data_IF_780545000685
#
_entry.id   IF_780545000685
#
_cell.length_a   1.000
_cell.length_b   1.000
_cell.length_c   1.000
_cell.angle_alpha   90.00
_cell.angle_beta   90.00
_cell.angle_gamma   90.00
#
_symmetry.space_group_name_H-M   'P 1'
#
loop_
_entity.id
_entity.type
_entity.pdbx_description
1 polymer ?
#
# COMPACT_ATOMS: atom_id res chain seq x y z
N UNK A 1 6.29 27.44 35.13
CA UNK A 1 6.98 25.72 34.69
C UNK A 1 6.01 25.53 34.44
N UNK A 2 6.20 25.29 32.61
CA UNK A 2 5.47 24.54 31.95
C UNK A 2 4.76 23.46 32.42
N UNK A 3 3.14 23.67 32.62
CA UNK A 3 2.56 22.47 33.27
C UNK A 3 2.89 21.26 32.27
N UNK A 4 2.10 19.90 32.74
CA UNK A 4 2.42 18.68 31.91
C UNK A 4 0.96 18.93 30.33
N UNK A 5 1.24 18.39 29.19
CA UNK A 5 0.24 17.92 28.65
C UNK A 5 -0.03 17.01 28.68
N UNK A 6 -1.26 16.71 28.96
CA UNK A 6 -2.61 16.07 29.56
C UNK A 6 -3.61 15.64 28.36
N UNK A 7 -3.28 14.60 28.23
CA UNK A 7 -4.66 13.66 27.46
C UNK A 7 -5.52 12.67 28.59
N UNK A 8 -6.94 12.54 28.46
CA UNK A 8 -7.61 11.63 28.99
C UNK A 8 -8.92 11.35 28.31
N UNK A 9 -8.93 10.14 28.53
CA UNK A 9 -10.43 9.72 28.14
C UNK A 9 -11.64 10.52 28.32
N UNK A 10 -12.59 10.85 27.13
CA UNK A 10 -13.54 11.74 27.30
C UNK A 10 -14.57 11.13 28.19
N UNK A 11 -15.21 11.45 29.12
CA UNK A 11 -16.38 10.34 29.51
C UNK A 11 -17.32 10.19 28.72
N UNK A 12 -17.51 11.39 28.02
CA UNK A 12 -18.99 10.92 26.52
C UNK A 12 -18.36 10.08 26.04
N UNK A 13 -19.06 8.74 25.88
CA UNK A 13 -19.19 7.33 25.32
C UNK A 13 -19.69 7.77 23.77
N UNK A 14 -20.33 8.38 23.49
CA UNK A 14 -21.01 8.84 22.22
C UNK A 14 -19.95 9.90 21.16
N UNK A 15 -19.59 9.89 21.88
CA UNK A 15 -18.46 10.92 21.33
C UNK A 15 -17.26 10.77 20.22
N UNK A 16 -17.56 11.11 18.69
CA UNK A 16 -16.63 10.62 18.03
C UNK A 16 -14.98 11.30 18.26
N UNK A 17 -14.95 12.52 19.62
CA UNK A 17 -14.12 12.84 19.66
C UNK A 17 -13.71 11.95 21.39
N UNK A 18 -12.73 10.84 21.41
CA UNK A 18 -12.77 10.10 22.59
C UNK A 18 -12.24 10.34 23.63
N UNK A 19 -11.38 11.77 23.05
CA UNK A 19 -9.97 12.08 24.15
C UNK A 19 -9.83 13.46 24.26
N UNK A 20 -9.65 13.84 25.39
CA UNK A 20 -9.42 15.55 26.07
C UNK A 20 -8.25 15.41 26.13
N UNK A 21 -7.55 16.95 25.62
CA UNK A 21 -6.42 17.39 25.67
C UNK A 21 -6.01 18.27 26.76
N UNK A 22 -5.45 18.55 27.19
CA UNK A 22 -4.85 19.77 28.46
C UNK A 22 -3.82 20.30 27.95
N UNK A 23 -3.58 22.12 27.11
CA UNK A 23 -2.65 22.20 26.83
C UNK A 23 -2.43 23.24 27.76
N UNK A 24 -0.87 23.10 28.68
CA UNK A 24 -0.62 24.10 29.59
C UNK A 24 -0.28 25.74 28.98
N UNK A 25 -1.90 26.10 28.20
CA UNK A 25 -1.34 27.81 27.88
C UNK A 25 -1.89 28.40 28.90
N UNK A 26 -1.88 29.42 29.46
CA UNK A 26 -2.27 30.07 30.34
C UNK A 26 -2.61 29.85 31.64
N UNK A 27 -3.21 30.18 32.72
CA UNK A 27 -3.44 29.45 33.92
C UNK A 27 -4.42 28.27 34.65
N UNK A 28 -5.41 28.78 33.03
CA UNK A 28 -6.44 27.65 32.99
C UNK A 28 -6.51 26.85 32.25
N UNK A 29 -5.00 26.64 31.67
CA UNK A 29 -5.28 25.22 30.52
C UNK A 29 -5.72 25.93 29.26
N UNK A 30 -5.81 25.34 28.05
CA UNK A 30 -6.63 25.39 27.22
C UNK A 30 -6.97 23.22 26.67
N UNK A 31 -8.06 22.90 27.14
CA UNK A 31 -9.41 21.85 26.82
C UNK A 31 -9.58 21.58 25.54
N UNK A 32 -9.67 20.51 24.71
CA UNK A 32 -9.59 20.03 23.75
C UNK A 32 -10.42 18.87 23.66
N UNK A 33 -11.49 18.47 22.84
CA UNK A 33 -12.17 17.23 22.41
C UNK A 33 -10.92 16.84 21.21
N UNK A 34 -10.40 15.55 21.29
CA UNK A 34 -9.69 15.13 19.64
C UNK A 34 -9.93 14.32 19.53
N UNK A 35 -9.87 13.27 18.24
CA UNK A 35 -10.32 12.01 17.72
C UNK A 35 -9.16 10.81 17.85
N UNK A 36 -7.93 11.29 18.68
CA UNK A 36 -6.62 10.75 18.38
C UNK A 36 -5.72 11.15 19.71
N UNK A 37 -4.61 10.36 20.04
CA UNK A 37 -3.91 11.05 21.12
C UNK A 37 -2.47 11.85 20.18
N UNK A 38 -2.48 11.57 18.84
CA UNK A 38 -1.44 12.65 18.59
C UNK A 38 -1.30 12.27 16.84
N UNK A 39 -1.28 13.44 16.11
CA UNK A 39 -1.73 14.12 14.48
C UNK A 39 -0.46 13.01 13.74
N UNK A 40 -0.72 11.73 13.98
CA UNK A 40 0.15 10.31 13.15
C UNK A 40 -0.04 10.58 11.42
N UNK A 41 -1.35 10.49 11.08
CA UNK A 41 -1.82 10.11 9.84
C UNK A 41 -2.14 11.19 8.83
N UNK A 42 -2.92 12.37 9.82
CA UNK A 42 -3.53 13.05 9.16
C UNK A 42 -3.80 14.33 10.52
N UNK A 43 -3.99 15.53 9.99
CA UNK A 43 -4.73 16.66 10.95
C UNK A 43 -5.90 16.18 11.67
N UNK A 44 -5.74 16.33 13.42
CA UNK A 44 -7.24 15.91 13.93
C UNK A 44 -7.97 17.33 14.37
N UNK A 45 -8.99 17.43 13.43
CA UNK A 45 -9.61 18.41 14.23
C UNK A 45 -10.31 18.30 15.86
N UNK A 46 -10.41 19.35 16.35
CA UNK A 46 -10.35 19.87 17.91
C UNK A 46 -11.65 20.32 17.91
N UNK A 47 -12.35 20.27 18.93
CA UNK A 47 -13.75 20.94 19.51
C UNK A 47 -13.21 21.68 21.08
N UNK A 48 -13.36 23.26 20.96
CA UNK A 48 -12.80 23.42 22.54
C UNK A 48 -14.58 23.20 23.60
N UNK A 49 -13.65 22.96 24.77
CA UNK A 49 -14.77 22.68 25.96
C UNK A 49 -14.37 23.28 27.33
N UNK A 50 -14.72 23.50 28.05
CA UNK A 50 -15.14 24.84 28.90
C UNK A 50 -14.18 24.29 30.34
N UNK A 51 -14.77 23.11 30.29
CA UNK A 51 -14.35 22.24 31.72
C UNK A 51 -13.39 20.79 31.48
N UNK A 52 -12.54 20.75 32.36
CA UNK A 52 -11.77 19.52 32.41
C UNK A 52 -12.55 18.42 33.75
N UNK A 53 -13.06 17.75 33.31
CA UNK A 53 -14.01 16.36 34.22
C UNK A 53 -12.94 15.96 35.39
N UNK A 54 -13.93 16.01 36.45
CA UNK A 54 -12.91 15.91 37.75
C UNK A 54 -12.89 14.44 38.03
N UNK A 55 -12.96 13.57 36.86
CA UNK A 55 -13.44 11.97 37.20
C UNK A 55 -12.79 11.33 35.58
N UNK A 56 -12.02 12.37 34.85
CA UNK A 56 -10.78 12.11 33.73
C UNK A 56 -9.86 10.99 33.64
N UNK A 57 -10.27 9.68 33.41
CA UNK A 57 -8.92 9.01 33.37
C UNK A 57 -8.01 9.41 32.44
N UNK A 58 -7.21 9.67 32.89
CA UNK A 58 -5.62 10.14 31.87
C UNK A 58 -5.15 9.07 31.37
N UNK A 59 -4.79 9.08 30.08
CA UNK A 59 -4.16 8.12 29.11
C UNK A 59 -2.58 8.40 29.09
N UNK A 60 -2.24 9.91 29.29
CA UNK A 60 -0.97 10.31 28.81
C UNK A 60 -0.86 11.23 29.82
N UNK A 61 0.47 11.69 30.07
CA UNK A 61 0.72 13.38 30.76
C UNK A 61 2.27 13.48 30.45
N UNK A 62 2.59 14.32 29.97
CA UNK A 62 4.05 14.36 29.27
C UNK A 62 4.82 15.70 29.32
N UNK A 63 5.60 15.79 30.10
CA UNK A 63 6.32 17.26 30.76
C UNK A 63 6.63 17.61 28.91
N UNK A 64 6.11 19.21 29.21
CA UNK A 64 6.13 20.07 28.00
C UNK A 64 7.78 20.99 28.12
N UNK A 65 8.17 21.33 27.17
CA UNK A 65 9.65 21.70 27.00
C UNK A 65 9.41 23.45 26.48
N UNK A 66 8.05 23.44 25.64
CA UNK A 66 7.56 24.67 25.36
C UNK A 66 6.52 24.38 24.51
N UNK A 67 5.67 25.46 25.11
CA UNK A 67 4.33 25.74 24.71
C UNK A 67 3.79 27.40 24.31
N UNK A 68 3.89 27.83 23.21
CA UNK A 68 4.06 29.51 23.06
C UNK A 68 2.70 29.61 21.96
N UNK A 69 2.11 30.41 22.02
CA UNK A 69 1.26 31.08 20.62
C UNK A 69 1.62 31.86 20.06
N UNK A 70 1.54 31.62 18.79
CA UNK A 70 1.97 32.09 17.51
C UNK A 70 1.37 32.75 16.81
N UNK A 71 0.58 33.70 16.50
CA UNK A 71 -0.50 34.45 15.74
C UNK A 71 -1.80 33.51 16.28
N UNK A 72 -2.19 32.55 15.02
CA UNK A 72 -3.11 31.99 14.87
C UNK A 72 -2.44 30.48 15.57
N UNK A 73 -1.71 30.38 15.60
CA UNK A 73 -1.39 28.79 16.48
C UNK A 73 -1.02 28.85 17.62
N UNK A 74 -0.78 27.35 18.09
CA UNK A 74 -0.18 27.30 19.38
C UNK A 74 1.36 26.35 19.37
N UNK A 75 2.04 26.69 19.32
CA UNK A 75 3.48 25.32 18.90
C UNK A 75 3.42 24.90 20.52
N UNK A 76 3.24 23.00 20.07
CA UNK A 76 3.69 22.17 21.12
C UNK A 76 4.57 21.56 20.99
N UNK A 77 5.84 21.73 22.16
CA UNK A 77 7.73 20.96 22.19
C UNK A 77 6.90 20.13 23.39
N UNK A 78 7.03 18.48 23.41
CA UNK A 78 6.76 17.99 24.61
C UNK A 78 8.39 17.45 24.69
N UNK A 79 8.63 16.87 26.18
CA UNK A 79 9.60 16.06 26.51
C UNK A 79 9.73 15.04 26.15
N UNK A 80 9.84 14.33 24.68
CA UNK A 80 9.94 13.05 24.45
C UNK A 80 10.76 12.86 23.36
N UNK A 81 11.26 11.76 22.94
CA UNK A 81 12.04 11.43 22.12
C UNK A 81 10.87 11.12 20.65
N UNK A 82 9.55 10.84 20.66
CA UNK A 82 9.18 10.71 19.43
C UNK A 82 7.86 11.26 19.66
N UNK A 83 7.42 11.77 18.11
CA UNK A 83 5.71 12.56 18.67
C UNK A 83 6.18 13.89 19.52
N UNK A 84 7.13 14.80 19.50
CA UNK A 84 6.98 15.64 20.14
C UNK A 84 6.99 17.02 19.73
N UNK A 85 6.62 17.41 18.44
CA UNK A 85 6.48 18.73 18.05
C UNK A 85 5.04 18.87 17.49
N UNK A 86 4.00 19.35 17.51
CA UNK A 86 3.13 19.71 17.22
C UNK A 86 2.54 21.37 16.96
N UNK A 87 1.49 21.62 16.07
CA UNK A 87 1.05 22.74 16.58
C UNK A 87 -0.86 22.38 16.36
N UNK A 88 -1.76 23.00 17.23
CA UNK A 88 -2.65 23.53 17.30
C UNK A 88 -3.25 25.07 16.43
N UNK A 89 -3.61 24.90 15.59
CA UNK A 89 -3.87 26.20 14.02
C UNK A 89 -5.66 26.45 14.26
N UNK A 90 -5.88 27.59 14.88
CA UNK A 90 -6.80 28.29 15.11
C UNK A 90 -7.25 28.84 13.14
N UNK A 91 -7.98 28.16 12.82
CA UNK A 91 -8.52 28.60 11.32
C UNK A 91 -10.25 29.23 11.57
N UNK A 92 -10.25 29.57 10.37
CA UNK A 92 -11.94 29.50 9.42
C UNK A 92 -12.08 28.56 8.45
N UNK A 93 -13.35 27.94 8.60
CA UNK A 93 -13.52 26.67 7.71
C UNK A 93 -14.48 27.79 6.84
N UNK A 94 -14.90 26.70 5.61
CA UNK A 94 -15.81 27.16 4.28
C UNK A 94 -16.80 27.54 5.19
N UNK A 95 -17.48 28.94 5.13
CA UNK A 95 -18.83 29.56 5.63
C UNK A 95 -18.15 30.83 7.22
N UNK A 96 -17.21 30.44 7.09
CA UNK A 96 -16.37 31.45 8.17
C UNK A 96 -16.36 30.70 9.43
N UNK A 97 -17.14 29.76 9.86
CA UNK A 97 -17.43 29.05 10.95
C UNK A 97 -15.63 28.91 11.51
N UNK A 98 -15.22 29.12 13.71
CA UNK A 98 -14.05 28.87 13.94
C UNK A 98 -14.01 27.53 13.90
N UNK A 99 -12.37 26.30 13.22
CA UNK A 99 -12.74 25.31 13.90
C UNK A 99 -10.93 25.67 14.04
N UNK A 100 -10.69 24.58 15.18
CA UNK A 100 -9.22 24.16 16.07
C UNK A 100 -8.96 22.66 14.82
N UNK A 101 -7.22 23.03 14.50
CA UNK A 101 -6.42 21.88 13.88
C UNK A 101 -5.43 21.62 14.29
N UNK A 102 -5.32 20.00 15.30
CA UNK A 102 -4.17 19.80 15.82
C UNK A 102 -3.08 18.72 14.86
N UNK A 103 -2.09 19.67 14.01
CA UNK A 103 -1.26 18.89 13.40
C UNK A 103 0.37 18.63 13.56
N UNK A 104 0.77 18.40 12.76
CA UNK A 104 2.40 17.88 13.07
C UNK A 104 3.18 18.05 11.51
N UNK A 105 4.30 18.79 11.53
CA UNK A 105 5.14 19.07 9.93
C UNK A 105 4.64 18.28 9.32
N UNK A 106 4.45 16.80 9.16
CA UNK A 106 4.26 16.00 8.29
C UNK A 106 2.76 15.89 7.92
N UNK A 107 2.12 16.16 8.68
CA UNK A 107 0.20 16.33 7.99
C UNK A 107 0.08 17.28 7.63
N UNK A 108 0.62 18.67 8.04
CA UNK A 108 0.39 19.20 7.67
C UNK A 108 0.37 19.89 6.32
N UNK A 109 2.03 19.32 5.41
CA UNK A 109 2.38 19.30 4.21
C UNK A 109 1.46 18.36 3.28
N UNK A 110 0.87 17.29 3.60
CA UNK A 110 0.16 16.33 3.24
C UNK A 110 -0.68 16.93 2.42
N UNK A 111 -0.94 16.26 0.73
CA UNK A 111 -1.69 17.06 -0.02
C UNK A 111 -2.87 16.56 -0.47
N UNK A 112 -4.38 17.51 -0.86
CA UNK A 112 -5.72 17.42 -0.75
C UNK A 112 -6.21 17.52 -2.05
N UNK A 113 -5.55 16.04 -2.97
CA UNK A 113 -6.38 16.50 -4.32
C UNK A 113 -7.85 16.65 -4.35
N UNK A 114 -8.13 17.08 -5.21
CA UNK A 114 -10.05 17.36 -5.34
C UNK A 114 -10.48 16.09 -6.13
N UNK A 115 -10.45 14.71 -5.34
CA UNK A 115 -10.73 13.70 -5.98
C UNK A 115 -12.02 13.02 -5.36
N UNK A 116 -12.63 12.60 -5.73
CA UNK A 116 -13.76 12.24 -5.07
C UNK A 116 -13.43 10.56 -5.40
N UNK A 117 -13.98 9.43 -4.54
CA UNK A 117 -13.34 7.77 -3.96
C UNK A 117 -14.67 7.62 -4.83
N UNK A 118 -14.94 6.26 -5.92
CA UNK A 118 -15.42 5.53 -5.38
C UNK A 118 -15.78 4.82 -4.55
N UNK A 119 -17.44 4.70 -4.26
CA UNK A 119 -18.02 3.98 -2.89
C UNK A 119 -18.06 2.49 -3.31
N UNK A 120 -18.55 2.17 -4.70
CA UNK A 120 -19.28 1.15 -5.32
C UNK A 120 -17.85 -0.13 -5.07
N UNK A 121 -18.78 -1.44 -5.10
CA UNK A 121 -18.06 -2.74 -4.74
C UNK A 121 -16.34 -2.71 -5.75
N UNK A 122 -15.55 -3.50 -5.36
CA UNK A 122 -15.07 -3.38 -6.36
C UNK A 122 -14.90 -5.28 -6.59
N UNK A 123 -15.47 -5.25 -8.10
CA UNK A 123 -15.52 -6.02 -9.10
C UNK A 123 -17.07 -7.16 -8.51
N UNK A 124 -17.77 -6.19 -7.83
CA UNK A 124 -18.90 -6.65 -7.56
C UNK A 124 -18.87 -7.26 -6.09
N UNK A 125 -17.61 -7.68 -5.53
CA UNK A 125 -17.76 -8.44 -4.53
C UNK A 125 -18.39 -8.33 -3.05
N UNK A 126 -19.40 -9.05 -2.67
CA UNK A 126 -19.82 -8.81 -1.42
C UNK A 126 -18.90 -9.39 -0.59
N UNK A 127 -18.54 -8.80 0.94
CA UNK A 127 -18.38 -9.38 2.43
C UNK A 127 -16.76 -9.42 1.73
N UNK A 128 -15.81 -8.66 0.94
CA UNK A 128 -13.57 -9.08 1.17
C UNK A 128 -13.43 -8.96 2.78
N UNK A 129 -12.90 -10.02 3.16
CA UNK A 129 -12.18 -9.99 4.47
C UNK A 129 -10.88 -9.75 3.93
N UNK A 130 -10.20 -8.73 4.93
CA UNK A 130 -8.91 -8.20 4.55
C UNK A 130 -8.36 -8.47 6.01
N UNK A 131 -7.17 -8.99 5.90
CA UNK A 131 -6.07 -9.50 6.92
C UNK A 131 -5.41 -8.53 7.27
N UNK A 132 -5.85 -7.70 8.56
CA UNK A 132 -4.49 -6.63 8.97
C UNK A 132 -3.42 -7.21 9.28
N UNK A 133 -2.51 -6.83 8.98
CA UNK A 133 -0.76 -7.83 10.05
C UNK A 133 -1.14 -7.04 11.52
N UNK A 134 -1.00 -7.65 12.30
CA UNK A 134 -1.15 -7.62 13.95
C UNK A 134 -0.03 -6.50 14.92
N UNK A 135 1.70 -6.25 13.82
CA UNK A 135 1.96 -5.08 14.02
C UNK A 135 1.79 -3.69 13.06
N UNK A 136 0.90 -3.64 12.44
CA UNK A 136 0.29 -2.45 11.90
C UNK A 136 -0.28 -1.89 12.72
N UNK A 137 0.35 -0.89 13.26
CA UNK A 137 -0.11 -0.06 14.28
C UNK A 137 -1.54 1.34 13.80
N UNK A 138 -1.01 1.61 12.58
CA UNK A 138 -1.91 3.14 11.99
C UNK A 138 -2.60 2.07 10.97
N UNK A 139 -3.16 1.45 10.92
CA UNK A 139 -4.15 0.27 10.05
C UNK A 139 -5.33 1.24 9.56
N UNK A 140 -5.34 1.09 8.09
CA UNK A 140 -6.31 1.73 7.20
C UNK A 140 -7.56 0.93 7.75
N UNK A 141 -8.71 1.63 7.74
CA UNK A 141 -9.79 1.44 8.43
C UNK A 141 -11.03 0.85 7.48
N UNK A 142 -11.28 1.13 6.13
CA UNK A 142 -11.83 1.41 4.60
C UNK A 142 -12.93 1.39 5.30
N UNK A 143 -13.29 3.09 5.63
CA UNK A 143 -14.57 3.23 6.41
C UNK A 143 -15.98 3.69 4.95
N UNK A 144 -15.48 3.60 3.94
CA UNK A 144 -16.40 4.11 3.03
C UNK A 144 -16.34 2.79 2.03
N UNK A 145 -15.94 1.69 2.34
CA UNK A 145 -15.30 0.65 1.38
C UNK A 145 -16.19 -0.74 2.43
N UNK A 146 -17.38 -1.80 1.73
CA UNK A 146 -17.50 -2.85 2.06
C UNK A 146 -16.39 -3.96 2.33
N UNK A 147 -15.96 -3.81 3.53
CA UNK A 147 -15.17 -4.77 3.78
C UNK A 147 -15.23 -4.85 5.17
N UNK A 148 -14.92 -6.71 5.76
CA UNK A 148 -14.12 -6.18 7.48
C UNK A 148 -13.02 -6.22 7.49
N UNK A 149 -12.43 -5.79 8.15
CA UNK A 149 -10.51 -6.06 8.49
C UNK A 149 -10.87 -6.95 10.08
N UNK A 150 -9.49 -8.15 9.63
CA UNK A 150 -9.34 -8.95 10.55
C UNK A 150 -8.17 -8.82 11.44
N UNK A 151 -7.75 -8.80 12.55
CA UNK A 151 -6.19 -8.87 12.50
C UNK A 151 -5.91 -10.23 13.01
N UNK A 152 -4.27 -10.07 12.27
CA UNK A 152 -4.01 -11.55 12.07
C UNK A 152 -2.22 -11.28 11.84
N UNK A 153 -1.61 -12.55 12.25
CA UNK A 153 -0.09 -12.38 11.59
C UNK A 153 0.14 -12.69 9.91
N UNK A 154 0.67 -11.77 9.20
CA UNK A 154 1.32 -11.99 7.92
C UNK A 154 2.54 -12.57 7.73
N UNK A 155 2.55 -13.66 6.86
CA UNK A 155 4.39 -13.80 6.76
C UNK A 155 5.24 -12.67 6.13
N UNK A 156 4.25 -12.17 5.22
CA UNK A 156 4.96 -10.35 4.49
C UNK A 156 3.44 -9.33 4.43
N UNK A 157 4.11 -8.27 4.17
CA UNK A 157 3.35 -6.96 3.87
C UNK A 157 2.00 -6.77 5.65
N UNK A 158 1.59 -5.61 5.12
CA UNK A 158 1.03 -4.70 6.21
C UNK A 158 -0.66 -5.33 5.80
N UNK A 159 -1.00 -6.03 4.62
CA UNK A 159 -2.22 -6.16 4.31
C UNK A 159 -2.61 -7.02 3.37
N UNK A 160 -3.35 -8.17 3.32
CA UNK A 160 -4.00 -9.44 2.53
C UNK A 160 -4.90 -10.15 2.83
N UNK A 161 -5.22 -10.98 1.49
CA UNK A 161 -6.21 -11.73 1.50
C UNK A 161 -5.54 -13.54 2.10
N UNK A 162 -6.73 -13.70 3.38
CA UNK A 162 -5.97 -15.56 3.48
C UNK A 162 -7.20 -16.07 3.06
N UNK A 163 -7.26 -17.31 3.02
CA UNK A 163 -8.18 -18.09 2.38
C UNK A 163 -7.57 -19.40 2.62
N UNK A 164 -8.03 -20.21 3.94
CA UNK A 164 -7.43 -21.98 4.39
C UNK A 164 -6.30 -21.82 5.19
N UNK A 165 -5.85 -20.52 5.38
CA UNK A 165 -4.54 -20.26 6.11
C UNK A 165 -3.69 -20.34 5.05
N UNK A 166 -3.47 -19.87 3.75
CA UNK A 166 -2.75 -19.16 2.69
C UNK A 166 -2.91 -17.67 2.49
N UNK A 167 -1.59 -17.28 2.31
CA UNK A 167 -1.93 -16.01 2.01
C UNK A 167 -1.86 -16.16 0.28
N UNK A 168 -2.97 -15.60 -0.07
CA UNK A 168 -3.37 -15.37 -1.48
C UNK A 168 -2.66 -13.90 -1.79
N UNK A 169 -2.65 -12.79 -1.53
CA UNK A 169 -1.93 -11.54 -1.58
C UNK A 169 -1.78 -11.00 -0.14
N UNK A 170 -1.04 -9.69 -0.86
CA UNK A 170 -0.32 -8.88 0.65
C UNK A 170 0.40 -7.60 -0.28
N UNK A 171 -0.63 -6.58 0.44
CA UNK A 171 0.35 -4.81 0.11
C UNK A 171 1.13 -4.48 1.32
N UNK A 172 2.17 -3.94 1.47
CA UNK A 172 2.99 -3.52 2.06
C UNK A 172 2.99 -1.92 1.79
N UNK A 173 2.42 -1.33 2.69
CA UNK A 173 2.46 0.11 2.81
C UNK A 173 3.31 1.16 3.54
N UNK A 174 3.99 1.76 3.25
CA UNK A 174 4.91 2.86 3.11
C UNK A 174 4.47 4.16 3.20
N UNK A 175 5.27 4.86 4.38
CA UNK A 175 5.33 6.56 4.04
C UNK A 175 6.26 6.69 3.33
N UNK A 176 6.74 8.05 2.42
CA UNK A 176 7.99 8.40 2.10
C UNK A 176 9.19 8.19 2.31
N UNK A 177 9.56 8.56 3.95
CA UNK A 177 10.12 8.60 5.21
C UNK A 177 10.44 7.31 5.02
N UNK A 178 9.71 6.10 5.45
CA UNK A 178 10.22 5.10 5.86
C UNK A 178 10.80 4.09 4.42
N UNK A 179 10.34 4.41 3.33
CA UNK A 179 10.79 3.80 2.15
C UNK A 179 12.13 4.59 1.47
N UNK A 180 12.58 6.01 2.09
CA UNK A 180 13.71 6.25 1.64
C UNK A 180 14.69 5.39 3.10
N UNK A 181 13.76 5.27 4.13
CA UNK A 181 15.15 4.82 5.07
C UNK A 181 15.20 3.38 4.39
N UNK A 182 14.35 2.33 4.24
CA UNK A 182 14.19 0.84 3.99
C UNK A 182 15.09 1.28 2.88
N UNK A 183 15.21 1.56 1.74
CA UNK A 183 15.85 1.62 0.39
C UNK A 183 17.39 2.16 1.21
N UNK A 184 18.12 3.22 1.66
CA UNK A 184 18.94 3.30 2.01
C UNK A 184 19.91 2.37 2.88
N UNK A 185 18.91 1.21 3.90
CA UNK A 185 19.52 0.78 4.66
C UNK A 185 19.04 -0.58 4.43
N UNK A 186 18.96 -0.80 2.76
CA UNK A 186 18.91 -2.04 2.18
C UNK A 186 17.71 -2.71 2.66
N UNK A 187 17.02 -2.31 3.82
CA UNK A 187 15.65 -3.02 4.05
C UNK A 187 14.97 -3.93 3.46
N UNK A 188 14.20 -2.42 2.35
CA UNK A 188 13.31 -2.37 1.24
C UNK A 188 13.60 -3.41 0.42
N UNK A 189 14.98 -4.08 0.31
CA UNK A 189 15.13 -5.17 -0.76
C UNK A 189 14.76 -6.92 0.15
N UNK A 190 14.96 -6.63 1.30
CA UNK A 190 14.27 -7.91 2.04
C UNK A 190 13.15 -8.30 2.22
N UNK A 191 12.13 -7.25 2.13
CA UNK A 191 10.85 -6.98 2.24
C UNK A 191 9.92 -7.18 0.99
N UNK A 192 11.01 -6.94 -0.18
CA UNK A 192 10.77 -7.56 -1.47
C UNK A 192 11.23 -8.90 -2.11
N UNK A 193 12.27 -9.11 -1.17
CA UNK A 193 11.85 -10.51 -1.59
C UNK A 193 11.28 -11.76 -0.78
N UNK A 194 10.90 -11.14 0.21
CA UNK A 194 9.80 -11.74 1.17
C UNK A 194 8.48 -11.34 0.17
N UNK A 195 8.03 -10.79 -0.12
CA UNK A 195 6.63 -10.17 -1.05
C UNK A 195 6.54 -10.77 -2.45
N UNK A 196 7.87 -11.51 -2.72
CA UNK A 196 8.01 -11.76 -4.34
C UNK A 196 7.60 -13.20 -4.28
N UNK A 197 7.59 -13.74 -2.89
CA UNK A 197 7.43 -15.28 -2.70
C UNK A 197 5.81 -15.54 -2.57
N UNK A 198 5.26 -14.34 -2.29
CA UNK A 198 3.84 -14.59 -2.63
C UNK A 198 3.14 -14.70 -3.57
N UNK A 199 1.87 -15.18 -4.07
CA UNK A 199 1.26 -15.33 -5.65
C UNK A 199 1.12 -14.18 -5.98
N UNK A 200 0.48 -12.54 -5.17
CA UNK A 200 0.51 -11.50 -5.62
C UNK A 200 0.88 -10.60 -4.72
N UNK A 201 1.50 -9.57 -4.59
CA UNK A 201 2.30 -8.68 -4.13
C UNK A 201 2.41 -7.46 -4.17
N UNK A 202 2.26 -6.36 -3.17
CA UNK A 202 2.58 -4.92 -4.03
C UNK A 202 2.95 -4.04 -2.72
N UNK A 203 3.75 -2.66 -2.62
CA UNK A 203 3.93 -1.75 -1.94
C UNK A 203 3.47 -0.30 -2.01
N UNK A 204 2.65 -0.12 -1.76
CA UNK A 204 1.60 1.15 -1.68
C UNK A 204 2.73 2.26 -0.76
N UNK A 205 2.88 3.36 -1.65
CA UNK A 205 3.39 4.24 -0.95
C UNK A 205 2.58 5.62 -0.90
N UNK A 206 2.37 6.17 0.36
CA UNK A 206 1.43 6.82 0.72
C UNK A 206 2.11 8.96 0.18
N UNK A 207 2.72 8.75 -0.70
CA UNK A 207 3.06 10.03 -1.14
C UNK A 207 3.44 10.38 -2.74
N UNK A 208 3.70 11.16 -3.87
CA UNK A 208 4.05 11.17 -5.36
C UNK A 208 5.75 10.82 -5.19
N UNK A 209 5.41 10.32 -6.16
CA UNK A 209 7.00 10.00 -6.67
C UNK A 209 7.36 11.40 -7.02
N UNK A 210 6.68 12.34 -7.45
CA UNK A 210 7.46 13.89 -7.02
C UNK A 210 8.20 14.33 -6.49
N UNK A 211 7.84 13.96 -5.30
CA UNK A 211 7.88 14.14 -3.64
C UNK A 211 9.71 13.57 -3.43
N UNK A 212 10.17 12.44 -4.10
CA UNK A 212 11.57 11.67 -4.38
C UNK A 212 12.23 12.68 -4.62
N UNK A 213 12.28 13.77 -5.14
CA UNK A 213 12.95 14.41 -6.37
C UNK A 213 12.89 16.10 -5.09
N UNK A 214 12.03 15.79 -4.11
CA UNK A 214 12.05 16.80 -3.23
C UNK A 214 12.89 16.83 -1.43
N UNK A 215 13.11 15.65 -1.79
CA UNK A 215 14.16 15.09 -0.65
C UNK A 215 15.20 16.20 -0.52
N UNK A 216 15.19 16.73 1.21
CA UNK A 216 15.88 17.28 1.65
C UNK A 216 17.37 16.50 2.49
N UNK A 217 17.28 15.22 2.88
CA UNK A 217 18.09 14.76 3.33
C UNK A 217 18.83 13.46 2.71
N UNK A 218 18.45 13.13 1.76
CA UNK A 218 18.64 12.11 1.20
C UNK A 218 18.77 12.70 -0.64
N UNK A 219 20.19 12.58 -1.29
CA UNK A 219 20.06 12.78 -3.16
C UNK A 219 18.76 12.15 -3.55
N UNK A 220 17.90 12.44 -4.11
CA UNK A 220 17.18 12.16 -5.25
C UNK A 220 17.43 11.45 -5.93
N UNK A 221 18.62 11.48 -6.60
CA UNK A 221 19.29 10.40 -7.48
C UNK A 221 19.71 9.10 -7.04
N UNK A 222 19.87 9.04 -6.06
CA UNK A 222 20.52 7.86 -5.24
C UNK A 222 18.78 7.23 -5.03
N UNK A 223 17.83 7.53 -4.38
CA UNK A 223 16.42 6.86 -4.29
C UNK A 223 15.92 6.40 -5.33
N UNK A 224 15.65 7.40 -6.77
CA UNK A 224 15.33 6.88 -7.71
C UNK A 224 16.26 6.01 -8.48
N UNK A 225 17.20 5.94 -8.07
CA UNK A 225 18.28 4.91 -8.84
C UNK A 225 17.72 3.51 -8.21
N UNK A 226 18.09 3.49 -6.72
CA UNK A 226 17.54 2.46 -6.05
C UNK A 226 16.17 1.43 -6.48
N UNK A 227 15.29 2.81 -6.31
CA UNK A 227 14.14 2.69 -6.85
C UNK A 227 13.90 1.88 -8.29
N UNK A 228 14.69 2.18 -9.28
CA UNK A 228 14.75 1.58 -10.37
C UNK A 228 15.16 0.21 -10.39
N UNK A 229 16.32 -0.02 -9.68
CA UNK A 229 17.07 -1.45 -9.36
C UNK A 229 15.97 -2.47 -8.50
N UNK A 230 14.92 -1.93 -7.59
CA UNK A 230 14.06 -2.49 -7.11
C UNK A 230 13.23 -3.13 -8.02
N UNK A 231 12.56 -2.15 -8.22
CA UNK A 231 11.26 -2.93 -9.56
C UNK A 231 12.36 -3.27 -10.82
N UNK A 232 13.32 -3.86 -11.72
CA UNK A 232 14.32 -4.27 -12.08
C UNK A 232 14.73 -5.99 -11.59
N UNK A 233 14.86 -5.45 -10.13
CA UNK A 233 15.13 -7.06 -9.84
C UNK A 233 13.79 -8.26 -8.93
N UNK A 234 13.04 -7.28 -8.62
CA UNK A 234 11.54 -8.23 -8.45
C UNK A 234 10.48 -6.96 -9.07
N UNK A 235 10.65 -7.49 -10.36
CA UNK A 235 9.23 -6.68 -11.83
C UNK A 235 8.13 -7.50 -10.64
N UNK A 236 7.52 -8.21 -10.19
CA UNK A 236 6.33 -8.80 -9.73
C UNK A 236 5.90 -8.11 -8.56
N UNK A 237 6.39 -6.95 -7.83
CA UNK A 237 5.96 -6.52 -6.63
C UNK A 237 6.33 -5.27 -7.00
N UNK A 238 4.83 -4.85 -7.46
CA UNK A 238 4.83 -3.01 -8.10
C UNK A 238 5.10 -2.13 -6.59
N UNK A 239 5.76 -0.88 -6.86
CA UNK A 239 5.84 -0.15 -6.06
C UNK A 239 5.33 1.12 -6.44
N UNK A 240 3.73 1.52 -5.91
CA UNK A 240 3.13 2.27 -6.12
C UNK A 240 2.53 3.50 -5.28
N UNK A 241 3.13 4.61 -5.90
CA UNK A 241 2.62 5.88 -5.23
C UNK A 241 1.55 6.24 -5.49
N UNK A 242 0.28 6.71 -4.51
CA UNK A 242 -0.94 6.70 -4.68
C UNK A 242 -1.01 8.00 -3.51
N UNK A 243 0.42 9.24 -3.65
CA UNK A 243 -0.22 10.65 -3.42
C UNK A 243 -0.52 10.35 -1.97
N UNK A 244 -1.67 10.58 -1.22
CA UNK A 244 -2.27 10.08 -0.26
C UNK A 244 -2.67 9.03 0.68
N UNK A 245 -2.46 8.69 1.74
CA UNK A 245 -3.14 7.54 2.87
C UNK A 245 -4.59 7.28 2.20
N UNK A 246 -5.58 8.16 2.08
CA UNK A 246 -6.87 8.05 1.27
C UNK A 246 -6.34 7.08 -0.39
N UNK A 247 -6.06 7.76 -0.58
CA UNK A 247 -5.61 6.69 -2.08
C UNK A 247 -5.16 5.56 -1.93
N UNK A 248 -4.22 5.71 -1.41
CA UNK A 248 -3.34 4.51 -1.20
C UNK A 248 -4.13 3.29 -0.45
N UNK A 249 -5.04 3.73 0.70
CA UNK A 249 -5.89 3.26 0.89
C UNK A 249 -7.15 2.17 -0.27
N UNK A 250 -7.56 3.11 -0.72
CA UNK A 250 -8.94 2.99 -1.95
C UNK A 250 -7.91 1.96 -2.64
N UNK A 251 -6.63 2.16 -3.59
CA UNK A 251 -5.77 1.00 -4.15
C UNK A 251 -5.48 -0.09 -3.53
N UNK A 252 -5.31 -0.26 -1.97
CA UNK A 252 -5.07 -1.30 -1.51
C UNK A 252 -6.43 -2.22 -1.56
N UNK A 253 -7.47 -1.72 -1.37
CA UNK A 253 -8.61 -2.22 -1.31
C UNK A 253 -8.67 -2.94 -2.66
N UNK A 254 -8.95 -1.85 -3.74
CA UNK A 254 -9.07 -2.39 -5.04
C UNK A 254 -8.07 -3.93 -5.41
N UNK A 255 -7.15 -3.56 -5.25
CA UNK A 255 -5.92 -4.97 -5.66
C UNK A 255 -6.34 -5.62 -4.81
N UNK A 256 -6.54 -5.82 -3.44
CA UNK A 256 -7.09 -7.05 -2.91
C UNK A 256 -7.95 -7.88 -3.29
N UNK A 257 -8.94 -6.90 -3.59
CA UNK A 257 -10.45 -7.64 -4.31
C UNK A 257 -10.09 -7.77 -5.83
N UNK A 258 -9.19 -7.73 -6.46
CA UNK A 258 -8.81 -8.25 -7.34
C UNK A 258 -8.16 -9.37 -7.63
N UNK A 259 -6.93 -9.69 -6.43
CA UNK A 259 -6.36 -10.38 -6.11
C UNK A 259 -7.16 -11.55 -5.71
N UNK A 260 -8.45 -11.95 -5.19
CA UNK A 260 -9.40 -12.56 -4.55
C UNK A 260 -10.38 -13.08 -5.64
N UNK A 261 -10.37 -12.25 -6.60
CA UNK A 261 -11.52 -12.72 -7.99
C UNK A 261 -10.74 -13.62 -8.69
N UNK A 262 -9.45 -12.80 -8.71
CA UNK A 262 -8.43 -13.89 -9.90
C UNK A 262 -7.78 -15.12 -9.03
N UNK A 263 -7.99 -15.22 -7.70
CA UNK A 263 -7.33 -16.21 -7.31
C UNK A 263 -8.67 -17.56 -7.26
N UNK A 264 -10.03 -17.25 -7.30
CA UNK A 264 -11.15 -17.69 -7.79
C UNK A 264 -11.25 -18.37 -8.88
N UNK A 265 -10.57 -17.68 -9.96
CA UNK A 265 -10.42 -17.88 -11.62
C UNK A 265 -9.68 -18.87 -11.75
N UNK A 266 -8.24 -18.22 -11.20
CA UNK A 266 -7.44 -19.34 -11.39
C UNK A 266 -7.77 -20.70 -10.90
N UNK A 267 -8.38 -20.89 -10.05
CA UNK A 267 -8.52 -22.13 -9.16
C UNK A 267 -9.87 -23.04 -9.73
N UNK A 268 -10.66 -22.51 -10.64
CA UNK A 268 -11.70 -22.84 -11.26
C UNK A 268 -11.12 -22.90 -12.76
N UNK A 269 -10.14 -22.65 -12.98
CA UNK A 269 -9.61 -22.90 -14.40
C UNK A 269 -8.62 -23.88 -14.46
N UNK A 270 -8.10 -23.97 -13.46
CA UNK A 270 -7.19 -25.31 -12.81
C UNK A 270 -7.75 -26.35 -12.52
N UNK A 271 -9.09 -26.93 -12.17
CA UNK A 271 -9.85 -27.67 -12.07
C UNK A 271 -10.73 -27.96 -13.43
N UNK A 272 -11.15 -26.96 -14.29
CA UNK A 272 -11.76 -27.10 -15.23
C UNK A 272 -10.53 -27.90 -16.61
N UNK A 273 -9.32 -27.44 -16.40
CA UNK A 273 -8.00 -28.19 -17.18
C UNK A 273 -7.77 -29.41 -16.78
N UNK A 274 -7.62 -29.73 -15.62
CA UNK A 274 -7.38 -31.14 -14.98
C UNK A 274 -8.94 -32.08 -15.63
N UNK A 275 -9.84 -31.80 -15.59
CA UNK A 275 -11.25 -32.30 -15.85
C UNK A 275 -10.59 -32.32 -17.65
N UNK A 276 -10.34 -31.74 -18.53
CA UNK A 276 -10.11 -31.96 -20.19
C UNK A 276 -9.19 -33.40 -19.58
N UNK A 277 -9.88 -34.39 -20.80
CA UNK A 277 -8.95 -35.69 -21.54
C UNK A 277 -7.86 -35.24 -22.11
N UNK A 278 -6.79 -35.72 -21.64
CA UNK A 278 -5.66 -35.69 -22.46
C UNK A 278 -5.59 -36.32 -24.31
N UNK A 279 -5.62 -35.14 -25.19
CA UNK A 279 -5.79 -35.80 -26.55
C UNK A 279 -4.52 -36.57 -26.60
N UNK A 280 -4.90 -37.59 -27.52
CA UNK A 280 -3.64 -38.20 -27.72
C UNK A 280 -2.85 -37.63 -28.85
N UNK A 281 -1.55 -38.22 -28.48
CA UNK A 281 -0.37 -37.08 -29.17
C UNK A 281 -0.59 -37.27 -31.05
N UNK A 282 -0.60 -35.92 -31.33
CA UNK A 282 -0.95 -36.08 -32.66
C UNK A 282 0.05 -36.48 -33.53
N UNK A 283 0.18 -37.19 -34.47
CA UNK A 283 1.65 -37.13 -35.99
C UNK A 283 2.33 -36.06 -35.70
N UNK A 284 3.72 -36.37 -36.24
CA UNK A 284 4.30 -34.90 -36.45
C UNK A 284 3.32 -34.36 -37.61
N UNK A 285 3.68 -32.91 -37.23
CA UNK A 285 2.92 -32.41 -38.62
C UNK A 285 3.93 -32.23 -40.08
N UNK A 286 2.99 -33.05 -40.97
CA UNK A 286 3.71 -32.92 -42.56
C UNK A 286 5.03 -31.96 -42.66
N UNK A 287 6.31 -32.28 -43.20
CA UNK A 287 7.00 -31.63 -43.25
C UNK A 287 6.65 -30.69 -44.32
N UNK A 288 7.51 -29.38 -44.03
CA UNK A 288 7.25 -28.11 -44.99
C UNK A 288 8.06 -28.52 -46.27
N UNK A 289 7.80 -27.83 -46.93
CA UNK A 289 8.44 -28.19 -48.50
C UNK A 289 9.93 -27.12 -48.48
N UNK A 290 10.10 -26.61 -47.52
CA UNK A 290 10.92 -25.76 -47.45
C UNK A 290 12.39 -26.65 -46.45
N UNK A 291 11.84 -26.90 -45.46
CA UNK A 291 12.31 -28.34 -44.68
C UNK A 291 13.01 -29.20 -45.45
N UNK A 292 12.39 -29.98 -46.49
CA UNK A 292 12.85 -31.08 -47.52
C UNK A 292 13.58 -30.71 -48.37
N UNK A 293 13.54 -29.13 -48.75
CA UNK A 293 14.74 -28.38 -49.53
C UNK A 293 15.91 -28.49 -48.80
N UNK A 294 15.82 -27.76 -47.42
CA UNK A 294 17.17 -27.59 -46.82
C UNK A 294 17.91 -28.78 -46.18
N UNK A 295 16.67 -29.88 -46.04
CA UNK A 295 17.40 -31.34 -45.69
C UNK A 295 18.03 -31.94 -46.99
N UNK A 296 17.37 -31.96 -48.30
CA UNK A 296 18.09 -32.55 -49.57
C UNK A 296 19.22 -31.98 -50.30
N UNK A 297 19.10 -30.47 -50.06
CA UNK A 297 20.78 -29.75 -50.13
C UNK A 297 21.84 -30.21 -49.30
N UNK A 298 21.48 -30.56 -47.85
CA UNK A 298 22.18 -31.18 -47.26
C UNK A 298 23.24 -32.42 -47.23
N UNK A 299 22.25 -33.45 -47.63
CA UNK A 299 22.84 -34.50 -48.22
C UNK A 299 22.91 -34.57 -49.87
N UNK A 300 23.26 -33.30 -50.53
CA UNK A 300 23.43 -33.28 -51.67
C UNK A 300 22.51 -33.82 -52.93
N UNK A 301 21.11 -34.21 -52.52
CA UNK A 301 19.91 -34.44 -53.29
C UNK A 301 19.40 -33.39 -54.26
N UNK A 302 19.16 -33.70 -55.32
CA UNK A 302 18.65 -32.48 -56.04
C UNK A 302 16.96 -32.33 -56.31
N UNK A 303 17.43 -30.76 -55.80
CA UNK A 303 15.90 -30.80 -55.70
C UNK A 303 16.24 -28.92 -55.98
N UNK A 304 14.45 -28.57 -57.00
CA UNK A 304 14.14 -27.61 -57.40
C UNK A 304 13.65 -26.28 -56.24
N UNK A 305 14.59 -25.43 -56.55
CA UNK A 305 14.46 -23.79 -55.41
C UNK A 305 12.87 -23.49 -55.48
N UNK A 306 12.25 -23.78 -56.09
CA UNK A 306 10.67 -23.64 -56.02
C UNK A 306 9.78 -24.37 -56.73
N UNK A 307 8.46 -24.77 -56.46
CA UNK A 307 7.69 -25.62 -56.91
C UNK A 307 7.40 -26.82 -56.01
N UNK A 308 6.45 -28.09 -56.79
CA UNK A 308 6.03 -28.67 -55.30
C UNK A 308 7.97 -30.02 -55.16
N UNK A 309 8.08 -30.48 -54.01
CA UNK A 309 9.06 -31.10 -54.03
C UNK A 309 8.91 -32.58 -54.46
N UNK A 310 9.41 -33.22 -55.16
CA UNK A 310 9.27 -34.61 -55.22
C UNK A 310 9.16 -35.48 -54.21
N UNK A 311 7.93 -36.34 -54.21
CA UNK A 311 7.52 -37.54 -53.59
C UNK A 311 8.68 -38.16 -53.07
N UNK A 312 9.44 -38.84 -53.90
CA UNK A 312 10.86 -39.71 -53.54
C UNK A 312 11.69 -38.61 -52.29
N UNK A 313 11.88 -37.40 -52.12
CA UNK A 313 12.51 -36.38 -52.02
C UNK A 313 12.10 -36.63 -50.33
N UNK A 314 10.58 -36.63 -50.65
CA UNK A 314 9.86 -36.30 -49.39
C UNK A 314 9.68 -37.17 -48.22
N UNK A 315 9.61 -37.89 -49.18
CA UNK A 315 9.59 -39.73 -48.49
C UNK A 315 11.17 -40.31 -47.87
N UNK A 316 12.30 -39.98 -48.28
CA UNK A 316 13.50 -39.50 -48.37
C UNK A 316 13.72 -39.01 -46.79
N UNK A 317 13.72 -37.57 -46.77
CA UNK A 317 13.59 -36.86 -46.22
C UNK A 317 12.77 -37.61 -44.50
N UNK A 318 11.39 -38.23 -44.62
CA UNK A 318 10.86 -38.94 -43.55
C UNK A 318 11.28 -40.13 -43.09
N UNK A 319 11.74 -40.91 -43.61
CA UNK A 319 12.59 -41.87 -43.41
C UNK A 319 13.48 -41.58 -42.58
N UNK A 320 15.08 -40.36 -42.82
CA UNK A 320 15.37 -40.13 -42.43
C UNK A 320 15.10 -38.99 -40.55
N UNK A 321 14.41 -38.74 -41.06
CA UNK A 321 13.43 -37.93 -39.54
C UNK A 321 13.00 -38.78 -38.90
N UNK A 322 12.08 -40.27 -39.09
CA UNK A 322 11.49 -40.73 -38.06
C UNK A 322 12.21 -42.17 -37.66
N UNK A 323 14.04 -42.43 -38.32
CA UNK A 323 14.60 -43.09 -38.07
C UNK A 323 15.73 -42.74 -36.72
#
# INVERSE_FOLDING_TARGET
MPEDFVIARNPDGDSTLPYLLRIPLGPGGIILKARDTWPRTAKIYCHRVDAWPEDAEVVERVPVRSCVRRGAAIDLVLDRGRENRSQLVFARVRGGRPAIFWQTARTAKQARPAVDLPTARAFGQAGLEIVVDSHERYAYGFPDQQVTTVRGRLAAGDYGIVRGGTVLAAVERKSLADLVSSLTTGKLKYQLTELASLPRAAVVVEDRYSAVFRLEHVRPALVADMLGECQVRWPMVPIVFCETRKLAQEWTYRFLAAASVGAEEERAGSEAVARLAAGAPLAPAPPTAAQVRVWARQQGLPVSAKGRVPQEVVAAYLADRDG
#
